data_IF_588617981057
#
_entry.id   IF_588617981057
#
_cell.length_a   1.000
_cell.length_b   1.000
_cell.length_c   1.000
_cell.angle_alpha   90.00
_cell.angle_beta   90.00
_cell.angle_gamma   90.00
#
_symmetry.space_group_name_H-M   'P 1'
#
loop_
_entity.id
_entity.type
_entity.pdbx_description
1 polymer ?
#
# COMPACT_ATOMS: atom_id res chain seq x y z
N UNK A 1 26.53 -51.18 27.26
CA UNK A 1 27.06 -49.16 27.97
C UNK A 1 28.66 -49.47 26.82
N UNK A 2 28.17 -48.97 25.44
CA UNK A 2 28.41 -47.35 25.59
C UNK A 2 30.21 -46.73 25.69
N UNK A 3 30.90 -45.97 25.22
CA UNK A 3 31.87 -45.65 24.64
C UNK A 3 32.95 -46.04 23.47
N UNK A 4 31.97 -45.95 22.14
CA UNK A 4 33.48 -45.71 21.39
C UNK A 4 33.63 -44.05 20.90
N UNK A 5 35.03 -43.62 21.16
CA UNK A 5 35.51 -42.43 20.65
C UNK A 5 36.65 -43.04 19.61
N UNK A 6 35.93 -42.59 18.59
CA UNK A 6 37.17 -42.31 17.29
C UNK A 6 36.70 -40.97 16.15
N UNK A 7 38.02 -39.93 16.44
CA UNK A 7 38.10 -39.14 15.70
C UNK A 7 38.46 -39.64 14.41
N UNK A 8 37.47 -39.28 12.94
CA UNK A 8 38.09 -39.79 11.72
C UNK A 8 38.42 -37.70 11.02
N UNK A 9 39.37 -37.53 10.46
CA UNK A 9 39.68 -36.83 9.59
C UNK A 9 39.50 -37.03 8.71
N UNK A 10 39.02 -36.71 7.83
CA UNK A 10 39.22 -37.03 5.94
C UNK A 10 39.81 -35.93 5.64
N UNK A 11 40.76 -35.84 5.17
CA UNK A 11 41.93 -34.97 3.96
C UNK A 11 41.79 -36.09 3.35
N UNK A 12 42.22 -35.24 1.78
CA UNK A 12 42.88 -35.90 0.68
C UNK A 12 41.85 -36.24 -0.55
N UNK A 13 42.10 -35.52 -1.48
CA UNK A 13 42.96 -35.64 -3.04
C UNK A 13 42.67 -34.77 -4.11
N UNK A 14 43.15 -33.53 -3.89
CA UNK A 14 43.55 -32.85 -5.33
C UNK A 14 44.24 -33.51 -6.22
N UNK A 15 43.76 -33.87 -7.53
CA UNK A 15 44.72 -33.76 -8.85
C UNK A 15 44.01 -34.15 -10.40
N UNK A 16 44.16 -32.59 -10.81
CA UNK A 16 44.88 -32.78 -11.69
C UNK A 16 44.66 -33.21 -13.37
N UNK A 17 44.28 -32.53 -14.86
CA UNK A 17 45.13 -31.83 -15.73
C UNK A 17 43.87 -31.86 -16.55
N UNK A 18 43.70 -30.23 -16.92
CA UNK A 18 44.32 -29.00 -18.28
C UNK A 18 43.51 -29.96 -19.62
N UNK A 19 43.37 -29.05 -20.43
CA UNK A 19 43.43 -28.48 -21.91
C UNK A 19 42.12 -28.02 -22.19
N UNK A 20 41.64 -26.49 -22.40
CA UNK A 20 40.83 -26.82 -23.86
C UNK A 20 40.13 -25.19 -23.51
N UNK A 21 41.16 -24.21 -24.10
CA UNK A 21 40.18 -23.13 -24.63
C UNK A 21 39.55 -22.15 -23.62
N UNK A 22 39.73 -20.77 -23.60
CA UNK A 22 39.85 -19.56 -24.24
C UNK A 22 37.90 -19.41 -23.94
N UNK A 23 37.20 -18.97 -23.49
CA UNK A 23 36.12 -18.25 -23.72
C UNK A 23 35.65 -17.27 -21.66
N UNK A 24 35.96 -15.96 -22.27
CA UNK A 24 35.08 -14.79 -21.16
C UNK A 24 35.32 -15.33 -19.75
N UNK A 25 36.13 -14.69 -19.26
CA UNK A 25 35.68 -14.10 -17.69
C UNK A 25 35.06 -13.37 -17.59
N UNK A 26 33.75 -14.10 -17.70
CA UNK A 26 32.31 -13.44 -17.01
C UNK A 26 32.37 -12.96 -15.92
N UNK A 27 33.50 -12.08 -14.86
CA UNK A 27 33.18 -11.31 -13.79
C UNK A 27 31.85 -11.51 -13.98
N UNK A 28 30.91 -11.86 -12.82
CA UNK A 28 29.81 -11.07 -12.50
C UNK A 28 30.27 -10.01 -12.24
N UNK A 29 30.11 -8.60 -12.77
CA UNK A 29 30.12 -7.21 -12.05
C UNK A 29 28.66 -7.69 -11.11
N UNK A 30 30.10 -6.99 -9.60
CA UNK A 30 28.21 -6.57 -8.90
C UNK A 30 27.50 -6.28 -9.88
N UNK A 31 25.64 -6.38 -9.60
CA UNK A 31 24.74 -5.40 -10.04
C UNK A 31 25.03 -4.22 -9.67
N UNK A 32 25.71 -3.03 -10.10
CA UNK A 32 25.63 -1.90 -9.62
C UNK A 32 24.39 -1.50 -9.55
N UNK A 33 23.68 -1.40 -8.40
CA UNK A 33 22.43 -0.75 -8.08
C UNK A 33 22.39 0.81 -9.11
N UNK A 34 22.74 0.91 -9.81
CA UNK A 34 23.04 2.21 -11.04
C UNK A 34 21.13 2.95 -10.57
N UNK A 35 21.42 4.14 -10.41
CA UNK A 35 20.35 4.37 -10.32
C UNK A 35 18.62 3.93 -10.19
N UNK A 36 18.37 3.51 -9.02
CA UNK A 36 17.43 3.65 -8.33
C UNK A 36 17.22 5.22 -8.56
N UNK A 37 16.55 6.00 -9.22
CA UNK A 37 15.75 6.93 -9.38
C UNK A 37 14.68 6.91 -8.21
N UNK A 38 14.62 7.08 -6.58
CA UNK A 38 14.02 6.83 -5.75
C UNK A 38 12.81 7.60 -6.66
N UNK A 39 11.15 7.10 -6.24
CA UNK A 39 10.40 7.98 -6.67
C UNK A 39 10.70 9.34 -5.70
N UNK A 40 9.65 10.49 -5.68
CA UNK A 40 9.82 11.54 -5.53
C UNK A 40 9.19 11.31 -3.64
N UNK A 41 9.62 11.85 -2.67
CA UNK A 41 9.38 11.82 -1.65
C UNK A 41 7.78 11.97 -1.54
N UNK A 42 6.83 11.31 -0.94
CA UNK A 42 5.73 11.11 -0.54
C UNK A 42 5.06 12.80 -0.21
N UNK A 43 4.15 13.51 -0.61
CA UNK A 43 3.86 14.99 0.42
C UNK A 43 3.62 14.59 1.52
N UNK A 44 3.84 15.44 2.61
CA UNK A 44 3.82 15.57 3.91
C UNK A 44 2.46 16.07 4.18
N UNK A 45 1.35 15.42 4.83
CA UNK A 45 0.26 15.81 5.38
C UNK A 45 0.00 15.97 6.96
N UNK A 46 -0.81 17.01 6.76
CA UNK A 46 -1.03 17.58 8.17
C UNK A 46 -2.44 16.73 8.51
N UNK A 47 -1.97 15.88 9.74
CA UNK A 47 -2.82 14.80 10.49
C UNK A 47 -4.67 15.60 10.79
N UNK A 48 -5.10 14.62 10.35
CA UNK A 48 -6.81 15.28 11.07
C UNK A 48 -7.03 15.09 12.61
N UNK A 49 -6.57 15.89 13.32
CA UNK A 49 -6.10 15.83 14.59
C UNK A 49 -8.18 16.27 15.23
N UNK A 50 -8.66 17.01 14.86
CA UNK A 50 -10.18 16.91 15.00
C UNK A 50 -11.02 16.30 14.31
N UNK A 51 -10.65 14.40 14.17
CA UNK A 51 -11.72 13.44 14.26
C UNK A 51 -12.64 13.05 14.56
N UNK A 52 -14.13 14.03 13.72
CA UNK A 52 -15.30 12.92 14.80
C UNK A 52 -15.60 11.88 15.21
N UNK A 53 -15.78 11.53 16.69
CA UNK A 53 -16.31 10.10 16.76
C UNK A 53 -17.44 9.81 16.00
N UNK A 54 -17.35 8.77 15.26
CA UNK A 54 -17.88 8.21 13.89
C UNK A 54 -18.67 7.08 14.30
N UNK A 55 -20.03 6.98 13.62
CA UNK A 55 -19.97 5.64 13.73
C UNK A 55 -19.69 4.19 12.75
N UNK A 56 -19.63 3.45 13.38
CA UNK A 56 -18.70 2.03 12.85
C UNK A 56 -18.63 2.47 11.00
N UNK A 57 -17.65 2.36 10.57
CA UNK A 57 -17.88 1.72 9.13
C UNK A 57 -17.67 0.45 8.89
N UNK A 58 -19.00 0.09 8.31
CA UNK A 58 -19.70 -0.93 7.65
C UNK A 58 -18.33 -2.05 6.75
N UNK A 59 -17.59 -1.22 5.93
CA UNK A 59 -16.69 -1.22 4.52
C UNK A 59 -15.50 -2.05 5.07
N UNK A 60 -15.10 -3.41 4.55
CA UNK A 60 -13.85 -3.67 4.67
C UNK A 60 -13.53 -3.49 3.30
N UNK A 61 -11.95 -3.85 3.02
CA UNK A 61 -11.06 -4.14 1.85
C UNK A 61 -11.41 -5.26 1.18
N UNK A 62 -11.79 -5.74 0.45
CA UNK A 62 -12.03 -6.83 0.20
C UNK A 62 -11.23 -7.51 -1.47
N UNK A 63 -10.20 -8.45 -1.21
CA UNK A 63 -9.33 -8.67 -2.61
C UNK A 63 -9.53 -7.83 -3.57
N UNK A 64 -9.13 -7.70 -4.94
CA UNK A 64 -7.76 -6.87 -5.83
C UNK A 64 -8.85 -5.80 -5.81
N UNK A 65 -8.14 -4.61 -6.42
CA UNK A 65 -8.85 -3.38 -6.40
C UNK A 65 -9.32 -3.62 -8.27
N UNK A 66 -10.38 -2.59 -8.59
CA UNK A 66 -11.05 -2.83 -9.67
C UNK A 66 -11.35 -1.27 -10.55
N UNK A 67 -11.27 -1.45 -11.20
CA UNK A 67 -11.56 0.37 -12.27
C UNK A 67 -13.19 0.49 -11.84
N UNK A 68 -13.68 -0.60 -12.03
CA UNK A 68 -15.56 -0.78 -12.25
C UNK A 68 -15.76 -0.14 -10.20
N UNK A 69 -15.31 -1.24 -9.28
CA UNK A 69 -14.96 -0.65 -8.34
C UNK A 69 -15.14 0.69 -7.40
N UNK A 70 -13.78 1.09 -8.11
CA UNK A 70 -13.60 2.24 -7.75
C UNK A 70 -14.44 3.78 -8.03
N UNK A 71 -14.91 3.32 -9.18
CA UNK A 71 -15.66 4.32 -10.49
C UNK A 71 -17.30 3.79 -9.44
N UNK A 72 -17.89 2.94 -8.91
CA UNK A 72 -19.18 2.30 -8.10
C UNK A 72 -18.97 3.21 -7.58
N UNK A 73 -18.12 3.37 -6.17
CA UNK A 73 -17.98 3.81 -4.88
C UNK A 73 -17.77 5.61 -5.59
N UNK A 74 -17.18 6.05 -6.40
CA UNK A 74 -17.23 7.56 -6.84
C UNK A 74 -18.82 7.91 -7.35
N UNK A 75 -19.64 7.17 -7.43
CA UNK A 75 -21.28 7.70 -7.72
C UNK A 75 -21.89 7.64 -6.02
N UNK A 76 -21.67 7.27 -4.79
CA UNK A 76 -22.19 7.15 -3.54
C UNK A 76 -23.03 8.53 -3.36
N UNK A 77 -24.01 8.24 -2.31
CA UNK A 77 -24.57 9.43 -2.22
C UNK A 77 -23.61 10.58 -0.88
N UNK A 78 -23.82 11.34 -1.16
CA UNK A 78 -23.26 12.90 -0.48
C UNK A 78 -23.55 12.37 0.98
N UNK A 79 -22.47 11.41 1.59
CA UNK A 79 -22.66 10.74 3.00
C UNK A 79 -21.30 10.88 3.26
N UNK A 80 -20.99 10.38 4.63
CA UNK A 80 -19.35 10.67 5.26
C UNK A 80 -19.19 8.99 4.99
N UNK A 81 -19.78 8.41 4.73
CA UNK A 81 -19.77 6.86 5.08
C UNK A 81 -19.35 6.30 3.46
N UNK A 82 -20.20 6.48 2.57
CA UNK A 82 -19.85 7.03 0.95
C UNK A 82 -18.38 6.88 0.75
N UNK A 83 -18.18 8.71 0.74
CA UNK A 83 -17.23 9.39 1.03
C UNK A 83 -15.64 8.27 1.52
N UNK A 84 -16.16 7.77 2.71
CA UNK A 84 -14.44 7.09 3.05
C UNK A 84 -14.77 5.20 2.91
N UNK A 85 -15.91 4.54 1.84
CA UNK A 85 -15.62 3.72 1.08
C UNK A 85 -14.85 4.18 -0.41
N UNK A 86 -15.08 4.98 -1.00
CA UNK A 86 -14.83 5.67 -2.26
C UNK A 86 -13.05 6.23 -1.58
N UNK A 87 -12.56 6.50 -0.62
CA UNK A 87 -11.25 6.61 -0.19
C UNK A 87 -11.08 5.11 0.23
N UNK A 88 -11.09 4.96 0.66
CA UNK A 88 -10.71 3.02 1.03
C UNK A 88 -10.42 2.19 -0.59
N UNK A 89 -10.82 2.59 -1.54
CA UNK A 89 -11.21 1.91 -2.97
C UNK A 89 -10.10 2.47 -3.76
N UNK A 90 -9.33 4.04 -3.48
CA UNK A 90 -8.92 5.09 -3.80
C UNK A 90 -7.36 4.53 -3.19
N UNK A 91 -7.70 4.24 -1.63
CA UNK A 91 -6.03 3.30 -1.00
C UNK A 91 -6.03 2.55 -1.57
N UNK A 92 -6.85 1.08 -1.92
CA UNK A 92 -6.75 -0.14 -2.45
C UNK A 92 -5.81 0.22 -3.93
N UNK A 93 -6.53 0.54 -4.23
CA UNK A 93 -5.98 0.58 -5.75
C UNK A 93 -4.64 1.75 -6.07
N UNK A 94 -4.43 2.54 -5.05
CA UNK A 94 -3.03 3.24 -5.15
C UNK A 94 -1.90 2.15 -4.55
N UNK A 95 -2.28 1.24 -3.54
CA UNK A 95 -1.04 0.57 -3.04
C UNK A 95 -0.81 -1.01 -3.31
N UNK A 96 -1.93 -1.23 -4.72
CA UNK A 96 -2.28 -2.43 -5.30
C UNK A 96 -1.03 -2.38 -6.14
N UNK A 97 0.27 -2.94 -6.67
CA UNK A 97 0.49 -3.13 -7.92
C UNK A 97 0.89 -4.38 -8.62
N UNK A 98 -0.57 -5.27 -8.01
CA UNK A 98 -0.41 -6.69 -8.53
C UNK A 98 -0.89 -6.58 -10.35
N UNK A 99 -0.48 -7.51 -11.31
CA UNK A 99 -0.26 -7.35 -12.49
C UNK A 99 -1.84 -7.20 -13.48
N UNK A 100 -2.33 -6.28 -12.89
CA UNK A 100 -4.13 -6.38 -13.46
C UNK A 100 -4.76 -4.88 -13.69
N UNK A 101 -3.73 -4.54 -13.63
CA UNK A 101 -4.86 -2.60 -13.53
C UNK A 101 -3.81 -1.50 -13.87
N UNK A 102 -4.75 -0.95 -15.23
CA UNK A 102 -3.99 0.08 -16.01
C UNK A 102 -4.40 1.51 -15.41
N UNK A 103 -3.39 2.13 -15.05
CA UNK A 103 -3.64 2.90 -13.62
C UNK A 103 -3.69 4.53 -13.77
N UNK A 104 -3.58 5.12 -14.75
CA UNK A 104 -3.56 5.94 -15.30
C UNK A 104 -5.00 6.76 -15.59
N UNK A 105 -5.96 6.07 -16.40
CA UNK A 105 -6.74 6.53 -16.80
C UNK A 105 -7.97 6.09 -15.75
N UNK A 106 -7.82 5.60 -14.90
CA UNK A 106 -8.64 5.01 -13.98
C UNK A 106 -8.52 5.87 -12.85
N UNK A 107 -7.50 6.09 -12.59
CA UNK A 107 -7.11 7.82 -11.73
C UNK A 107 -7.51 9.12 -12.26
N UNK A 108 -7.78 9.47 -13.75
CA UNK A 108 -8.31 10.30 -14.14
C UNK A 108 -9.34 10.27 -14.03
N UNK A 109 -10.34 8.71 -14.52
CA UNK A 109 -11.51 9.00 -14.13
C UNK A 109 -12.35 9.48 -13.10
N UNK A 110 -11.66 9.64 -11.78
CA UNK A 110 -12.18 9.81 -10.71
C UNK A 110 -11.39 10.85 -9.83
N UNK A 111 -10.52 12.01 -10.45
CA UNK A 111 -9.75 12.67 -9.85
C UNK A 111 -10.80 14.10 -9.85
N UNK A 112 -10.46 15.11 -9.37
CA UNK A 112 -10.78 16.42 -9.22
C UNK A 112 -10.27 16.96 -9.87
N UNK A 113 -10.38 18.37 -10.71
CA UNK A 113 -10.24 18.99 -11.74
C UNK A 113 -8.83 19.70 -10.50
N UNK A 114 -9.30 19.55 -8.85
CA UNK A 114 -8.32 20.28 -8.15
C UNK A 114 -6.93 19.31 -7.77
N UNK A 115 -7.12 17.81 -8.11
CA UNK A 115 -5.91 17.06 -7.68
C UNK A 115 -5.03 17.50 -8.47
N UNK A 116 -3.56 17.65 -7.45
CA UNK A 116 -2.41 18.24 -7.92
C UNK A 116 -1.38 17.02 -9.00
N UNK A 117 -1.10 17.50 -10.47
CA UNK A 117 -0.23 16.35 -11.21
C UNK A 117 1.02 15.97 -10.60
N UNK A 118 0.94 16.75 -8.93
CA UNK A 118 2.57 15.47 -8.36
C UNK A 118 1.35 14.49 -7.75
N UNK A 119 0.61 14.57 -7.08
CA UNK A 119 -0.27 13.26 -6.23
C UNK A 119 -0.39 12.00 -7.82
N UNK A 120 -1.05 12.44 -8.92
CA UNK A 120 -1.05 11.62 -9.66
C UNK A 120 -0.06 11.12 -10.81
N UNK A 121 0.71 11.79 -10.22
CA UNK A 121 2.41 11.79 -11.26
C UNK A 121 3.25 10.59 -10.27
N UNK A 122 3.05 10.54 -8.98
CA UNK A 122 3.67 10.10 -7.78
C UNK A 122 3.19 8.42 -7.70
N UNK A 123 1.95 8.62 -7.95
CA UNK A 123 1.04 7.21 -7.99
C UNK A 123 1.59 5.99 -9.61
N UNK A 124 1.04 6.80 -10.36
CA UNK A 124 1.73 6.42 -11.69
C UNK A 124 3.13 5.81 -11.90
N UNK A 125 4.14 6.86 -11.34
CA UNK A 125 5.61 6.50 -11.15
C UNK A 125 6.11 5.48 -10.01
N UNK A 126 5.20 5.46 -9.06
CA UNK A 126 5.89 4.25 -8.21
C UNK A 126 5.17 2.87 -8.46
N UNK A 127 4.14 3.14 -9.21
CA UNK A 127 3.04 2.05 -9.25
C UNK A 127 4.10 1.67 -10.37
N UNK A 128 4.64 2.14 -11.54
CA UNK A 128 5.35 1.91 -12.63
C UNK A 128 7.10 1.00 -12.33
N UNK A 129 7.53 1.68 -11.28
CA UNK A 129 8.87 1.68 -10.48
C UNK A 129 8.57 0.08 -9.57
N UNK A 130 7.75 -0.08 -9.05
CA UNK A 130 7.30 -0.98 -8.12
C UNK A 130 6.76 -2.29 -9.15
N UNK A 131 6.08 -2.30 -10.39
CA UNK A 131 5.96 -3.24 -11.18
C UNK A 131 7.30 -3.73 -12.24
N UNK A 132 8.13 -2.75 -12.55
CA UNK A 132 9.84 -3.30 -13.42
C UNK A 132 10.10 -4.24 -12.02
N UNK A 133 9.77 -3.84 -10.37
CA UNK A 133 10.65 -5.00 -9.40
C UNK A 133 9.57 -5.61 -9.18
N UNK A 134 9.11 -6.24 -9.87
CA UNK A 134 7.72 -7.32 -9.17
C UNK A 134 7.66 -7.57 -8.17
N UNK A 135 7.41 -6.37 -7.45
CA UNK A 135 7.15 -6.43 -6.01
C UNK A 135 5.97 -6.94 -5.46
N UNK A 136 4.88 -7.06 -6.23
CA UNK A 136 3.25 -7.02 -6.09
C UNK A 136 2.59 -6.83 -4.85
N UNK A 137 3.25 -5.43 -4.34
CA UNK A 137 3.31 -4.78 -3.58
C UNK A 137 1.53 -4.68 -3.34
N UNK A 138 1.03 -5.00 -2.39
CA UNK A 138 -0.53 -4.91 -1.85
C UNK A 138 -1.28 -4.34 -0.51
N UNK A 139 -2.43 -4.43 -0.13
CA UNK A 139 -3.00 -4.48 1.18
C UNK A 139 -2.47 -5.72 1.70
N UNK A 140 -2.52 -6.13 2.69
CA UNK A 140 -2.43 -7.29 3.37
C UNK A 140 -4.15 -7.39 4.22
N UNK A 141 -4.89 -8.12 4.02
CA UNK A 141 -6.41 -7.72 4.37
C UNK A 141 -6.72 -8.72 5.14
N UNK A 142 -5.15 -9.30 5.80
CA UNK A 142 -5.68 -10.79 6.93
C UNK A 142 -5.50 -9.21 7.79
N UNK A 143 -5.11 -8.21 8.57
CA UNK A 143 -4.40 -7.62 9.26
C UNK A 143 -5.47 -6.24 9.45
N UNK A 144 -5.72 -5.86 10.41
CA UNK A 144 -6.89 -5.04 11.10
C UNK A 144 -6.34 -3.91 10.49
N UNK A 145 -7.18 -3.02 9.57
CA UNK A 145 -6.51 -1.89 9.09
C UNK A 145 -7.28 -0.74 9.81
N UNK A 146 -7.27 0.28 10.09
CA UNK A 146 -7.63 1.48 11.08
C UNK A 146 -7.94 2.73 9.94
N UNK A 147 -9.10 3.35 10.57
CA UNK A 147 -9.95 4.31 9.49
C UNK A 147 -10.04 5.69 10.37
N UNK A 148 -9.98 6.93 9.80
CA UNK A 148 -10.39 8.00 10.66
C UNK A 148 -10.96 9.27 9.44
N UNK A 149 -11.76 9.95 9.84
CA UNK A 149 -12.39 11.12 8.73
C UNK A 149 -13.08 12.26 9.30
N UNK A 150 -12.41 13.34 8.70
CA UNK A 150 -13.26 14.54 9.41
C UNK A 150 -13.72 15.33 7.74
N UNK A 151 -15.12 14.93 8.03
CA UNK A 151 -16.05 16.10 7.28
C UNK A 151 -15.94 17.44 7.20
N UNK A 152 -16.14 17.96 6.22
CA UNK A 152 -16.19 19.47 5.77
C UNK A 152 -17.82 20.05 5.13
N UNK A 153 -18.36 20.45 5.61
CA UNK A 153 -19.56 21.01 5.41
C UNK A 153 -20.65 20.59 6.20
N UNK A 154 -22.12 20.46 5.50
CA UNK A 154 -23.10 20.22 6.18
C UNK A 154 -22.86 18.54 6.49
N UNK A 155 -23.00 18.12 7.98
CA UNK A 155 -23.09 17.18 8.89
C UNK A 155 -24.07 15.83 7.74
N UNK A 156 -25.11 16.11 7.36
CA UNK A 156 -25.24 15.08 6.83
C UNK A 156 -25.33 14.90 5.06
N UNK A 157 -24.84 15.90 4.70
CA UNK A 157 -24.63 16.62 3.32
C UNK A 157 -22.97 17.24 3.37
N UNK A 158 -22.06 16.31 3.64
CA UNK A 158 -20.49 16.55 3.45
C UNK A 158 -20.35 17.07 2.30
N UNK A 159 -19.33 18.11 1.77
CA UNK A 159 -19.06 18.72 0.54
C UNK A 159 -17.36 17.62 0.74
N UNK A 160 -16.47 18.09 1.52
CA UNK A 160 -15.17 17.51 1.40
C UNK A 160 -15.44 16.55 2.91
N UNK A 161 -14.65 15.19 2.77
CA UNK A 161 -14.18 14.26 3.40
C UNK A 161 -12.67 13.92 3.85
N UNK A 162 -11.27 14.29 4.21
CA UNK A 162 -10.27 14.10 4.63
C UNK A 162 -10.40 12.98 5.63
N UNK A 163 -9.84 12.10 4.43
CA UNK A 163 -9.52 10.13 5.10
C UNK A 163 -8.47 9.46 5.53
N UNK A 164 -8.07 8.96 6.29
CA UNK A 164 -6.59 8.25 6.29
C UNK A 164 -6.75 7.26 6.79
N UNK A 165 -6.61 6.34 6.54
CA UNK A 165 -6.26 5.38 5.94
C UNK A 165 -5.07 4.07 6.68
N UNK A 166 -4.80 3.51 7.78
CA UNK A 166 -3.74 3.05 8.41
C UNK A 166 -3.81 1.19 8.19
N UNK A 167 -2.76 0.51 7.43
CA UNK A 167 -3.10 -0.67 6.59
C UNK A 167 -1.12 -1.46 6.53
N UNK A 168 -1.11 -2.67 7.02
CA UNK A 168 -0.03 -3.14 6.66
C UNK A 168 0.11 -3.64 5.04
N UNK A 169 1.12 -3.22 4.60
CA UNK A 169 1.66 -3.15 2.88
C UNK A 169 2.21 -4.53 3.01
N UNK A 170 2.26 -5.82 2.42
CA UNK A 170 3.04 -6.70 1.74
C UNK A 170 3.30 -6.98 0.99
N UNK A 171 4.92 -7.07 0.60
CA UNK A 171 5.60 -7.08 -0.48
C UNK A 171 6.26 -8.72 -0.55
N UNK A 172 5.68 -9.80 -1.40
CA UNK A 172 5.81 -10.97 -1.24
C UNK A 172 7.27 -11.39 -1.45
N UNK A 173 7.44 -10.66 -2.36
CA UNK A 173 9.43 -10.72 -3.06
C UNK A 173 10.52 -10.25 -1.54
N UNK A 174 10.02 -9.93 -1.17
CA UNK A 174 11.03 -9.49 -0.05
C UNK A 174 11.21 -10.19 1.54
N UNK A 175 9.61 -10.61 1.45
CA UNK A 175 8.63 -11.28 2.47
C UNK A 175 8.57 -10.09 3.61
N UNK A 176 8.44 -8.99 3.48
CA UNK A 176 8.44 -7.72 4.20
C UNK A 176 6.91 -7.18 4.27
N UNK A 177 6.92 -7.07 5.32
CA UNK A 177 5.52 -6.28 5.52
C UNK A 177 5.83 -4.98 6.55
N UNK A 178 4.70 -3.75 6.42
CA UNK A 178 5.58 -2.19 6.50
C UNK A 178 4.30 -2.16 6.72
N UNK A 179 3.71 -1.18 8.27
CA UNK A 179 2.57 0.19 8.16
C UNK A 179 2.49 1.05 7.04
N UNK A 180 1.75 1.20 6.50
CA UNK A 180 1.59 2.72 5.96
C UNK A 180 0.37 3.27 6.54
N UNK A 181 0.59 4.74 6.02
CA UNK A 181 -0.40 5.70 6.09
C UNK A 181 -0.91 6.50 5.14
N UNK A 182 -2.04 6.35 4.78
CA UNK A 182 -2.36 7.31 3.29
C UNK A 182 -3.54 8.00 4.02
N UNK A 183 -3.76 9.48 3.44
CA UNK A 183 -4.20 10.51 3.43
C UNK A 183 -4.95 10.48 2.17
N UNK A 184 -6.30 10.35 1.76
CA UNK A 184 -6.89 10.87 0.68
C UNK A 184 -8.66 11.81 1.06
N UNK A 185 -7.93 12.76 0.13
CA UNK A 185 -9.04 13.83 0.49
C UNK A 185 -9.94 13.67 -0.87
N UNK A 186 -11.27 14.02 -0.57
CA UNK A 186 -12.15 13.68 -1.47
C UNK A 186 -12.88 14.53 -1.24
N UNK A 187 -13.75 14.66 -2.60
CA UNK A 187 -14.51 16.24 -2.69
C UNK A 187 -15.66 16.08 -3.46
N UNK A 188 -16.99 16.47 -3.37
CA UNK A 188 -17.77 16.25 -3.70
C UNK A 188 -18.24 17.29 -5.32
N UNK A 189 -18.31 16.45 -6.57
CA UNK A 189 -18.32 17.36 -7.62
C UNK A 189 -19.18 16.58 -8.78
N UNK A 190 -19.70 16.79 -9.62
CA UNK A 190 -20.56 16.70 -10.72
C UNK A 190 -21.45 15.62 -10.70
N UNK A 191 -22.34 15.29 -9.29
CA UNK A 191 -22.91 14.52 -8.52
C UNK A 191 -22.34 12.99 -8.34
N UNK A 192 -21.09 13.18 -7.84
CA UNK A 192 -20.02 12.16 -7.14
C UNK A 192 -18.98 12.53 -6.17
N UNK A 193 -18.35 11.78 -5.93
CA UNK A 193 -16.78 11.98 -4.88
C UNK A 193 -15.99 11.63 -5.91
N UNK A 194 -15.07 12.79 -6.15
CA UNK A 194 -13.69 13.17 -6.44
C UNK A 194 -12.54 13.18 -5.57
N UNK A 195 -11.58 12.05 -5.86
CA UNK A 195 -10.44 12.33 -5.68
C UNK A 195 -9.37 13.67 -5.62
N UNK A 196 -9.67 14.68 -4.90
CA UNK A 196 -8.86 16.11 -4.59
C UNK A 196 -7.36 16.22 -4.40
N UNK A 197 -6.79 14.85 -3.38
CA UNK A 197 -5.36 15.17 -2.72
C UNK A 197 -5.53 13.39 -1.71
N UNK A 198 -4.12 12.74 -2.62
CA UNK A 198 -3.16 11.52 -2.09
C UNK A 198 -1.85 11.73 -1.35
N UNK A 199 -1.91 11.24 -0.15
CA UNK A 199 -0.60 11.73 0.28
C UNK A 199 -0.20 9.53 0.83
N UNK A 200 0.93 9.45 1.35
CA UNK A 200 1.05 8.21 1.74
C UNK A 200 2.65 8.06 2.44
N UNK A 201 2.68 7.78 4.00
CA UNK A 201 3.71 7.86 4.56
C UNK A 201 4.16 6.16 4.88
N UNK A 202 5.37 5.97 4.79
CA UNK A 202 5.80 4.34 5.70
C UNK A 202 5.80 4.92 7.23
N UNK A 203 5.42 3.98 8.04
CA UNK A 203 5.64 3.87 9.48
C UNK A 203 6.66 2.58 9.71
N UNK A 204 7.16 2.34 9.09
CA UNK A 204 8.10 1.17 9.41
C UNK A 204 7.66 -0.16 9.47
N UNK A 205 8.65 -0.96 9.68
CA UNK A 205 8.30 -2.56 9.76
C UNK A 205 6.92 -2.91 10.59
N UNK A 206 6.12 -4.21 9.94
CA UNK A 206 4.83 -4.12 10.82
C UNK A 206 5.37 -5.71 11.81
N UNK A 207 5.31 -5.41 13.05
CA UNK A 207 5.52 -6.32 13.65
C UNK A 207 3.88 -6.73 13.89
N UNK A 208 3.47 -7.85 12.78
CA UNK A 208 2.35 -8.89 12.92
C UNK A 208 2.08 -9.69 14.24
N UNK A 209 2.43 -9.71 14.89
CA UNK A 209 2.24 -10.38 16.53
C UNK A 209 1.11 -9.64 16.95
N UNK A 210 1.07 -8.55 16.97
CA UNK A 210 0.22 -7.39 17.61
C UNK A 210 -0.74 -6.74 16.74
N UNK A 211 -1.91 -8.28 17.35
CA UNK A 211 -3.58 -7.69 16.38
C UNK A 211 -4.10 -6.26 17.00
N UNK A 212 -3.03 -5.38 18.09
CA UNK A 212 -4.03 -3.99 18.52
C UNK A 212 -3.66 -3.37 17.62
N UNK A 213 -4.37 -1.71 18.14
CA UNK A 213 -4.10 -0.65 17.30
C UNK A 213 -2.62 -0.52 17.75
N UNK A 214 -1.61 -0.14 16.50
CA UNK A 214 -0.70 0.42 16.36
C UNK A 214 -0.59 1.35 17.34
N UNK A 215 0.78 1.33 18.16
CA UNK A 215 1.12 3.17 19.17
C UNK A 215 1.37 4.33 17.96
N UNK A 216 1.50 4.16 16.83
CA UNK A 216 1.67 5.36 15.84
C UNK A 216 0.46 6.12 15.43
N UNK A 217 -0.71 5.63 15.69
CA UNK A 217 -2.02 6.29 15.83
C UNK A 217 -2.36 6.65 16.76
N UNK A 218 -1.92 7.96 16.67
CA UNK A 218 -2.39 9.04 18.29
C UNK A 218 -3.54 9.43 17.34
N UNK A 219 -4.25 10.58 18.44
CA UNK A 219 -5.47 11.48 18.03
C UNK A 219 -6.87 10.52 18.38
N UNK A 220 -7.69 11.38 18.07
CA UNK A 220 -9.53 10.79 18.21
C UNK A 220 -9.98 9.97 17.16
N UNK A 221 -10.97 9.23 16.48
CA UNK A 221 -11.47 9.24 15.84
C UNK A 221 -11.39 7.87 14.67
N UNK A 222 -10.12 7.13 15.35
CA UNK A 222 -9.76 5.85 14.84
C UNK A 222 -10.80 5.35 15.08
N UNK A 223 -11.10 3.92 14.43
CA UNK A 223 -11.95 3.16 14.10
C UNK A 223 -11.29 2.16 13.30
N UNK A 224 -11.15 0.83 14.08
CA UNK A 224 -11.05 -0.47 12.84
C UNK A 224 -11.79 -0.61 12.29
N UNK A 225 -11.38 -1.10 10.67
CA UNK A 225 -12.17 -1.51 9.61
C UNK A 225 -12.44 -3.15 10.23
N UNK A 226 -13.39 -3.84 9.39
CA UNK A 226 -13.31 -4.99 9.64
C UNK A 226 -12.34 -6.28 8.25
N UNK A 227 -11.64 -6.75 9.04
CA UNK A 227 -11.04 -7.75 8.16
C UNK A 227 -11.70 -8.29 6.80
N UNK A 228 -11.44 -8.39 5.95
CA UNK A 228 -11.99 -8.95 4.54
C UNK A 228 -12.02 -10.27 5.23
N UNK A 229 -13.02 -10.96 5.25
CA UNK A 229 -12.99 -12.38 5.57
C UNK A 229 -12.76 -12.77 4.64
N UNK A 230 -11.17 -13.71 4.56
CA UNK A 230 -11.12 -14.68 3.02
C UNK A 230 -11.91 -15.55 3.02
N UNK A 231 -12.58 -15.86 1.93
CA UNK A 231 -13.30 -16.69 1.46
C UNK A 231 -14.88 -16.81 1.68
N UNK A 232 -15.92 -15.89 1.31
CA UNK A 232 -16.88 -16.42 1.17
C UNK A 232 -17.28 -16.35 -0.42
#
# INVERSE_FOLDING_TARGET
MSRFKTAIALALLVALSACGSQAGSGRLAPIATTGLTAAPPPPPFEAVDDATEAEANPFSLVGMPSAESLRLASVGRPSRLDAERFALEVTNFSLDVRPLLENQDVLESVASPSLSRRATTFVVQDKAVQRDHATRRHLDDRIPMWIRSRPSGPTTTPREVAVEVAGVVEVPVLGSRTWVHVRVDVVRRDGGWRLADLSTTDRGAADVTSLGRPPHLTGPGWRELAAGRPGL
#
